data_IF_310039707552
#
_entry.id   IF_310039707552
#
_cell.length_a   1.000
_cell.length_b   1.000
_cell.length_c   1.000
_cell.angle_alpha   90.00
_cell.angle_beta   90.00
_cell.angle_gamma   90.00
#
_symmetry.space_group_name_H-M   'P 1'
#
loop_
_entity.id
_entity.type
_entity.pdbx_description
1 polymer ?
#
# COMPACT_ATOMS: atom_id res chain seq x y z
N UNK A 1 -38.37 8.42 18.96
CA UNK A 1 -37.46 9.35 19.38
C UNK A 1 -36.09 8.99 19.09
N UNK A 2 -35.75 9.63 17.78
CA UNK A 2 -34.49 9.09 16.74
C UNK A 2 -34.53 10.23 15.83
N UNK A 3 -33.67 11.20 16.77
CA UNK A 3 -33.51 12.17 15.60
C UNK A 3 -31.80 12.82 16.00
N UNK A 4 -31.29 12.16 17.19
CA UNK A 4 -30.67 12.64 17.94
C UNK A 4 -29.05 11.69 17.72
N UNK A 5 -28.50 11.17 16.66
CA UNK A 5 -27.32 10.41 16.17
C UNK A 5 -26.62 11.06 14.75
N UNK A 6 -27.74 11.88 13.74
CA UNK A 6 -27.29 12.34 12.67
C UNK A 6 -26.47 13.88 12.78
N UNK A 7 -26.98 14.61 13.72
CA UNK A 7 -26.57 16.01 14.06
C UNK A 7 -24.51 15.80 14.36
N UNK A 8 -24.08 14.69 14.70
CA UNK A 8 -22.61 14.39 15.67
C UNK A 8 -22.11 14.07 14.34
N UNK A 9 -22.62 13.44 13.55
CA UNK A 9 -21.73 12.67 12.29
C UNK A 9 -21.06 13.93 11.47
N UNK A 10 -22.34 14.53 11.17
CA UNK A 10 -22.10 15.84 10.20
C UNK A 10 -21.35 16.88 10.76
N UNK A 11 -21.22 17.18 12.33
CA UNK A 11 -20.04 18.12 12.72
C UNK A 11 -18.67 17.48 12.90
N UNK A 12 -18.30 16.47 13.35
CA UNK A 12 -17.47 15.43 12.89
C UNK A 12 -16.94 15.36 12.00
N UNK A 13 -17.45 15.14 10.79
CA UNK A 13 -17.57 15.16 9.29
C UNK A 13 -16.59 16.67 9.09
N UNK A 14 -17.33 17.59 8.89
CA UNK A 14 -16.93 19.38 8.95
C UNK A 14 -15.37 19.56 9.13
N UNK A 15 -15.33 18.60 10.93
CA UNK A 15 -14.04 19.24 11.66
C UNK A 15 -13.10 18.48 10.81
N UNK A 16 -13.45 16.99 10.84
CA UNK A 16 -11.90 16.76 10.02
C UNK A 16 -11.52 17.22 8.25
N UNK A 17 -12.67 18.01 7.86
CA UNK A 17 -12.37 18.55 6.53
C UNK A 17 -11.56 19.65 6.99
N UNK A 18 -11.54 20.10 8.29
CA UNK A 18 -10.72 21.48 8.53
C UNK A 18 -9.36 21.38 8.69
N UNK A 19 -8.72 19.92 8.88
CA UNK A 19 -7.83 19.30 8.88
C UNK A 19 -7.24 19.08 8.00
N UNK A 20 -6.92 19.65 6.65
CA UNK A 20 -5.76 19.34 5.57
C UNK A 20 -4.32 19.04 6.36
N UNK A 21 -3.69 17.94 6.17
CA UNK A 21 -2.58 17.90 6.47
C UNK A 21 -1.45 17.64 4.98
N UNK A 22 -2.43 17.83 4.04
CA UNK A 22 -1.98 18.37 2.84
C UNK A 22 -1.15 19.43 2.12
N UNK A 23 -0.02 19.01 2.61
CA UNK A 23 0.97 20.03 1.86
C UNK A 23 0.92 20.16 0.72
N UNK A 24 0.11 21.30 -0.43
CA UNK A 24 0.03 21.81 -1.44
C UNK A 24 1.39 22.02 -1.85
N UNK A 25 2.26 21.58 -3.08
CA UNK A 25 3.34 22.14 -3.36
C UNK A 25 2.82 23.08 -4.82
N UNK A 26 2.65 24.54 -4.20
CA UNK A 26 2.40 25.44 -4.95
C UNK A 26 3.81 25.45 -5.38
N UNK A 27 4.12 25.80 -6.79
CA UNK A 27 5.28 26.32 -7.02
C UNK A 27 4.79 27.91 -7.84
N UNK A 28 4.59 28.64 -6.46
CA UNK A 28 4.46 29.98 -7.12
C UNK A 28 6.14 30.36 -7.16
N UNK A 29 5.80 30.98 -8.36
CA UNK A 29 6.93 31.61 -8.99
C UNK A 29 6.75 32.60 -8.36
N UNK A 30 8.38 33.14 -8.32
CA UNK A 30 8.81 34.00 -6.93
C UNK A 30 9.73 35.14 -8.07
N UNK A 31 8.35 36.32 -8.10
CA UNK A 31 8.02 37.30 -8.99
C UNK A 31 9.46 37.82 -8.47
N UNK A 32 9.62 38.35 -7.67
CA UNK A 32 10.56 39.06 -7.02
C UNK A 32 12.07 38.90 -7.40
N UNK A 33 12.38 37.76 -7.13
CA UNK A 33 13.80 37.34 -8.06
C UNK A 33 13.95 37.25 -8.75
N UNK A 34 13.01 36.88 -10.11
CA UNK A 34 13.25 38.21 -11.75
C UNK A 34 12.93 39.38 -11.84
N UNK A 35 12.30 40.51 -11.17
CA UNK A 35 12.31 41.62 -10.90
C UNK A 35 13.78 42.11 -10.18
N UNK A 36 14.13 41.37 -9.50
CA UNK A 36 15.47 41.67 -8.80
C UNK A 36 16.70 41.48 -9.54
N UNK A 37 16.60 40.59 -10.69
CA UNK A 37 17.94 40.03 -11.44
C UNK A 37 17.80 41.35 -12.55
N UNK A 38 16.13 41.62 -13.05
CA UNK A 38 16.11 42.54 -13.86
C UNK A 38 16.76 44.08 -13.91
N UNK A 39 16.39 44.40 -11.97
CA UNK A 39 17.29 45.58 -11.85
C UNK A 39 18.92 45.81 -11.78
N UNK A 40 19.53 44.73 -11.20
CA UNK A 40 20.33 44.39 -11.38
C UNK A 40 21.11 44.13 -12.64
N UNK A 41 20.92 43.77 -13.60
CA UNK A 41 20.87 44.30 -15.70
C UNK A 41 21.56 45.34 -15.52
N UNK A 42 19.82 45.93 -15.70
CA UNK A 42 19.44 47.39 -15.70
C UNK A 42 20.70 48.46 -14.97
N UNK A 43 21.19 48.20 -13.80
CA UNK A 43 22.02 49.06 -12.67
C UNK A 43 23.47 48.47 -13.85
N UNK A 44 24.22 47.21 -14.00
CA UNK A 44 25.37 46.96 -14.46
C UNK A 44 25.31 47.78 -15.66
N UNK A 45 24.16 47.64 -16.46
CA UNK A 45 23.94 48.33 -17.92
C UNK A 45 24.63 49.72 -17.61
N UNK A 46 23.58 50.46 -16.71
CA UNK A 46 24.04 52.14 -16.51
C UNK A 46 25.07 52.31 -15.54
N UNK A 47 25.83 51.30 -14.71
CA UNK A 47 27.01 51.76 -14.08
C UNK A 47 28.58 51.35 -15.35
N UNK A 48 28.07 51.18 -16.26
CA UNK A 48 29.26 51.11 -17.50
C UNK A 48 30.09 50.03 -17.60
N UNK A 49 29.54 48.99 -16.97
CA UNK A 49 30.59 47.65 -16.22
C UNK A 49 29.93 46.85 -17.24
N UNK A 50 29.83 46.58 -18.67
CA UNK A 50 28.89 45.90 -19.77
C UNK A 50 30.64 45.36 -20.56
N UNK A 51 31.38 44.97 -20.22
CA UNK A 51 32.97 44.48 -20.77
C UNK A 51 33.74 44.05 -19.85
N UNK A 52 33.37 43.33 -18.50
CA UNK A 52 34.50 43.00 -17.85
C UNK A 52 33.96 41.82 -17.13
N UNK A 53 33.15 40.82 -18.01
CA UNK A 53 33.39 39.66 -17.65
C UNK A 53 34.69 39.10 -18.27
N UNK A 54 35.38 38.40 -16.87
CA UNK A 54 36.57 38.06 -16.71
C UNK A 54 36.25 36.24 -17.29
N UNK A 55 36.21 36.73 -19.10
CA UNK A 55 35.91 35.84 -20.06
C UNK A 55 37.29 35.84 -20.63
N UNK A 56 38.33 35.80 -20.42
CA UNK A 56 39.66 36.37 -20.70
C UNK A 56 39.80 35.40 -22.48
N UNK A 57 39.64 35.87 -23.32
CA UNK A 57 39.63 35.51 -24.64
C UNK A 57 40.49 34.33 -24.72
N UNK A 58 40.26 32.89 -24.62
CA UNK A 58 41.98 31.95 -24.92
C UNK A 58 42.75 32.22 -26.13
N UNK A 59 42.47 33.19 -26.97
CA UNK A 59 43.38 33.73 -27.96
C UNK A 59 44.53 34.28 -27.88
N UNK A 60 44.29 35.30 -27.16
CA UNK A 60 45.24 36.06 -26.17
C UNK A 60 46.36 35.41 -26.08
N UNK A 61 46.52 34.60 -25.80
CA UNK A 61 47.88 33.23 -25.17
C UNK A 61 48.65 33.09 -26.27
N UNK A 62 50.15 32.97 -25.73
CA UNK A 62 51.52 32.86 -26.56
C UNK A 62 51.22 31.43 -27.53
N UNK A 63 50.98 31.74 -28.91
CA UNK A 63 50.98 30.51 -29.92
C UNK A 63 52.03 29.04 -29.03
N UNK A 64 51.29 28.50 -29.00
CA UNK A 64 52.19 26.95 -28.74
C UNK A 64 51.76 25.72 -29.81
N UNK A 65 52.14 25.50 -30.64
CA UNK A 65 52.10 24.16 -31.09
C UNK A 65 51.62 23.17 -30.52
N UNK A 66 51.66 22.73 -29.93
CA UNK A 66 51.02 21.48 -28.73
C UNK A 66 49.43 22.20 -28.52
N UNK A 67 49.01 23.54 -28.42
CA UNK A 67 48.05 23.49 -27.66
C UNK A 67 47.05 23.78 -29.18
N UNK A 68 47.32 23.76 -30.24
CA UNK A 68 46.89 23.62 -31.28
C UNK A 68 46.07 22.21 -31.66
N UNK A 69 46.77 21.44 -31.20
CA UNK A 69 46.19 19.65 -31.49
C UNK A 69 44.63 19.68 -30.19
N UNK A 70 44.62 20.67 -29.23
CA UNK A 70 43.71 20.12 -28.63
C UNK A 70 42.48 20.96 -28.66
N UNK A 71 42.82 22.28 -29.49
CA UNK A 71 41.66 23.26 -30.49
C UNK A 71 40.79 22.63 -31.49
N UNK A 72 39.64 22.51 -30.52
CA UNK A 72 38.41 21.43 -31.59
C UNK A 72 38.06 22.75 -32.48
N UNK A 73 38.14 22.46 -33.78
CA UNK A 73 37.37 23.14 -35.38
C UNK A 73 36.00 23.86 -34.63
N UNK A 74 35.79 25.07 -35.24
CA UNK A 74 34.35 25.74 -34.83
C UNK A 74 33.05 24.87 -35.46
N UNK A 75 33.39 24.13 -36.62
CA UNK A 75 32.41 23.86 -37.06
C UNK A 75 31.96 22.28 -35.94
N UNK A 76 32.74 21.68 -35.25
CA UNK A 76 32.17 21.17 -34.18
C UNK A 76 32.37 21.45 -32.54
N UNK A 77 32.51 22.65 -32.56
CA UNK A 77 32.06 23.30 -31.27
C UNK A 77 30.68 23.77 -31.28
N UNK A 78 30.02 22.43 -30.35
CA UNK A 78 28.74 22.62 -30.17
C UNK A 78 28.25 23.67 -29.55
N UNK A 79 28.19 25.05 -30.02
CA UNK A 79 27.70 26.29 -29.03
C UNK A 79 26.53 25.68 -28.17
N UNK A 80 27.29 25.25 -27.07
CA UNK A 80 26.63 25.42 -25.26
C UNK A 80 25.40 27.31 -25.52
N UNK A 81 24.15 27.11 -26.40
CA UNK A 81 24.01 28.41 -26.24
C UNK A 81 23.34 27.89 -24.48
N UNK A 82 24.11 28.93 -23.99
CA UNK A 82 23.40 29.62 -22.36
C UNK A 82 22.29 29.32 -22.03
N UNK A 83 21.76 28.48 -21.72
CA UNK A 83 20.44 28.00 -21.01
C UNK A 83 19.65 29.60 -20.85
N UNK A 84 19.32 30.45 -21.28
CA UNK A 84 18.72 31.37 -21.17
C UNK A 84 17.40 31.25 -20.66
N UNK A 85 17.68 31.04 -19.20
CA UNK A 85 16.84 30.80 -18.35
C UNK A 85 15.08 31.24 -18.09
N UNK A 86 15.31 32.46 -18.59
CA UNK A 86 14.09 33.08 -19.06
C UNK A 86 12.71 32.96 -19.49
N UNK A 87 12.87 31.57 -20.77
CA UNK A 87 11.69 31.10 -21.44
C UNK A 87 11.08 29.85 -21.64
N UNK A 88 12.29 28.93 -21.79
CA UNK A 88 12.13 27.30 -22.40
C UNK A 88 12.02 26.44 -21.15
N UNK A 89 12.54 26.47 -20.18
CA UNK A 89 12.81 25.81 -19.17
C UNK A 89 11.45 25.53 -18.06
N UNK A 90 10.51 27.00 -17.98
CA UNK A 90 9.75 26.83 -17.26
C UNK A 90 8.77 26.82 -17.86
N UNK A 91 8.52 27.42 -19.97
CA UNK A 91 7.72 26.25 -20.53
C UNK A 91 7.69 24.97 -20.56
N UNK A 92 8.49 24.32 -20.40
CA UNK A 92 7.94 22.61 -20.23
C UNK A 92 7.54 21.92 -19.16
N UNK A 93 8.14 22.67 -17.98
CA UNK A 93 7.23 22.34 -16.46
C UNK A 93 5.96 23.00 -16.43
N UNK A 94 5.38 23.92 -17.09
CA UNK A 94 4.12 24.17 -17.33
C UNK A 94 3.48 23.52 -18.73
N UNK A 95 4.06 23.66 -19.51
CA UNK A 95 3.75 22.35 -20.54
C UNK A 95 2.96 21.31 -20.18
N UNK A 96 3.74 20.27 -19.45
CA UNK A 96 3.25 19.18 -18.84
C UNK A 96 3.11 19.06 -17.82
N UNK A 97 2.90 20.18 -16.73
CA UNK A 97 2.04 20.40 -15.87
C UNK A 97 0.88 20.47 -15.80
N UNK A 98 0.00 19.00 -15.51
CA UNK A 98 -1.47 19.27 -15.20
C UNK A 98 -2.05 20.35 -14.81
N UNK A 99 -2.58 21.31 -14.69
CA UNK A 99 -3.08 22.46 -13.96
C UNK A 99 -3.88 21.24 -12.93
N UNK A 100 -3.70 21.49 -11.77
CA UNK A 100 -5.00 20.93 -10.43
C UNK A 100 -5.96 21.72 -10.15
N UNK A 101 -6.75 20.98 -10.20
CA UNK A 101 -8.16 21.55 -9.70
C UNK A 101 -8.46 21.09 -8.40
N UNK A 102 -8.70 21.50 -7.40
CA UNK A 102 -9.06 21.34 -6.17
C UNK A 102 -10.56 20.74 -6.40
N UNK A 103 -10.87 19.47 -5.96
CA UNK A 103 -12.50 19.27 -6.71
C UNK A 103 -13.23 19.21 -5.17
N UNK A 104 -12.28 19.47 -4.12
CA UNK A 104 -13.14 19.68 -2.81
C UNK A 104 -13.32 18.17 -1.85
N UNK A 105 -13.41 18.21 -0.48
CA UNK A 105 -13.08 17.52 0.00
C UNK A 105 -14.16 16.08 -0.08
N UNK A 106 -15.03 16.47 -0.27
CA UNK A 106 -16.43 15.58 -0.71
C UNK A 106 -16.43 14.77 -1.51
N UNK A 107 -15.76 15.01 -3.06
CA UNK A 107 -15.59 14.62 -3.65
C UNK A 107 -14.16 13.24 -3.60
N UNK A 108 -13.09 14.03 -2.78
CA UNK A 108 -12.58 12.94 -2.59
C UNK A 108 -12.70 11.79 -1.76
N UNK A 109 -14.07 12.26 -0.63
CA UNK A 109 -14.41 11.21 0.37
C UNK A 109 -15.63 10.02 0.07
N UNK A 110 -15.74 10.42 -0.85
CA UNK A 110 -17.03 9.82 -2.28
C UNK A 110 -15.94 8.82 -3.31
N UNK A 111 -14.36 9.24 -3.52
CA UNK A 111 -13.49 8.31 -3.99
C UNK A 111 -13.70 7.53 -3.27
N UNK A 112 -13.18 7.74 -2.09
CA UNK A 112 -12.31 6.86 -1.05
C UNK A 112 -13.77 5.73 -0.67
N UNK A 113 -14.41 6.02 -0.65
CA UNK A 113 -16.25 5.05 -0.15
C UNK A 113 -16.23 4.22 -1.38
N UNK A 114 -16.26 5.06 -2.70
CA UNK A 114 -16.51 3.79 -3.93
C UNK A 114 -15.21 2.84 -3.87
N UNK A 115 -14.21 3.46 -3.44
CA UNK A 115 -12.82 3.00 -3.99
C UNK A 115 -12.38 1.16 -2.69
N UNK A 116 -13.07 1.63 -1.62
CA UNK A 116 -13.17 1.20 -0.52
C UNK A 116 -14.27 -0.25 -0.70
N UNK A 117 -15.50 0.20 -1.47
CA UNK A 117 -16.86 -0.75 -2.40
C UNK A 117 -15.96 -1.51 -3.11
N UNK A 118 -15.39 -1.58 -3.75
CA UNK A 118 -14.89 -2.02 -4.88
C UNK A 118 -13.72 -3.13 -4.29
N UNK A 119 -13.09 -2.56 -3.30
CA UNK A 119 -11.85 -3.30 -2.85
C UNK A 119 -12.71 -4.61 -2.02
N UNK A 120 -13.59 -4.37 -0.76
CA UNK A 120 -14.04 -4.98 -0.14
C UNK A 120 -15.01 -6.11 -1.44
N UNK A 121 -15.77 -5.76 -2.31
CA UNK A 121 -16.43 -6.79 -3.41
C UNK A 121 -15.61 -7.64 -4.05
N UNK A 122 -14.24 -7.41 -4.02
CA UNK A 122 -13.20 -8.14 -4.88
C UNK A 122 -12.37 -9.07 -4.32
N UNK A 123 -12.37 -8.77 -3.12
CA UNK A 123 -12.27 -9.24 -1.45
C UNK A 123 -13.33 -10.54 -1.14
N UNK A 124 -14.25 -10.47 -1.14
CA UNK A 124 -15.26 -11.20 -1.14
C UNK A 124 -15.49 -12.04 -2.27
N UNK A 125 -15.80 -11.96 -3.33
CA UNK A 125 -15.38 -12.35 -4.42
C UNK A 125 -14.27 -13.36 -4.51
N UNK A 126 -13.60 -13.09 -4.09
CA UNK A 126 -11.88 -13.90 -4.15
C UNK A 126 -12.01 -14.94 -2.61
N UNK A 127 -12.49 -14.96 -1.94
CA UNK A 127 -12.84 -15.34 -0.65
C UNK A 127 -13.62 -16.57 -1.27
N UNK A 128 -15.33 -16.20 -1.63
CA UNK A 128 -16.00 -16.97 -2.31
C UNK A 128 -15.30 -17.98 -3.14
N UNK A 129 -14.42 -17.58 -3.67
CA UNK A 129 -14.00 -18.47 -5.10
C UNK A 129 -13.16 -19.17 -4.38
N UNK A 130 -12.77 -19.01 -3.40
CA UNK A 130 -11.26 -19.87 -2.81
C UNK A 130 -12.21 -21.43 -1.98
N UNK A 131 -13.40 -20.78 -1.09
CA UNK A 131 -13.98 -21.59 -0.43
C UNK A 131 -15.05 -22.01 -1.32
N UNK A 132 -15.22 -22.19 -2.23
CA UNK A 132 -15.96 -22.86 -3.37
C UNK A 132 -14.91 -23.87 -3.74
N UNK A 133 -13.64 -23.53 -4.32
CA UNK A 133 -12.57 -24.69 -4.67
C UNK A 133 -12.14 -25.06 -2.87
N UNK A 134 -11.98 -24.92 -2.26
CA UNK A 134 -11.96 -25.64 -0.71
C UNK A 134 -13.24 -26.82 -0.83
N UNK A 135 -14.46 -26.52 -1.20
CA UNK A 135 -15.82 -27.20 -0.89
C UNK A 135 -15.67 -28.53 -1.90
N UNK A 136 -15.63 -27.96 -2.93
CA UNK A 136 -15.27 -29.20 -3.97
C UNK A 136 -13.93 -30.24 -4.68
N UNK A 137 -12.82 -29.45 -3.95
CA UNK A 137 -11.41 -30.76 -4.47
C UNK A 137 -11.25 -30.65 -3.28
N UNK A 138 -11.36 -30.84 -2.13
CA UNK A 138 -10.61 -30.47 -0.69
C UNK A 138 -10.67 -32.73 -0.25
N UNK A 139 -11.80 -32.94 -0.02
CA UNK A 139 -11.58 -34.20 0.89
C UNK A 139 -12.06 -35.28 -0.07
N UNK A 140 -12.09 -35.28 -1.62
CA UNK A 140 -12.37 -36.35 -2.27
C UNK A 140 -11.63 -36.89 -2.91
N UNK A 141 -10.25 -36.06 -2.97
CA UNK A 141 -9.22 -36.71 -4.04
C UNK A 141 -8.06 -37.15 -3.06
N UNK A 142 -7.81 -38.34 -3.36
CA UNK A 142 -6.24 -39.29 -2.55
C UNK A 142 -5.13 -38.38 -2.17
N UNK A 143 -4.97 -37.40 -2.89
CA UNK A 143 -3.72 -36.39 -2.93
C UNK A 143 -3.88 -35.19 -1.61
N UNK A 144 -5.13 -35.21 -1.39
CA UNK A 144 -4.98 -34.17 -0.25
C UNK A 144 -5.42 -35.30 1.12
N UNK A 145 -5.52 -36.70 1.10
CA UNK A 145 -5.43 -37.55 2.00
C UNK A 145 -4.88 -38.41 2.34
N UNK A 146 -3.19 -37.68 1.43
CA UNK A 146 -1.70 -38.32 1.95
C UNK A 146 -1.47 -37.09 2.76
N UNK A 147 -1.32 -35.95 2.46
CA UNK A 147 -0.90 -34.73 3.21
C UNK A 147 -1.81 -34.69 4.42
N UNK A 148 -3.06 -35.27 5.26
CA UNK A 148 -3.74 -35.23 6.39
C UNK A 148 -4.03 -36.19 7.06
N UNK A 149 -2.62 -37.02 7.59
CA UNK A 149 -3.15 -38.77 7.99
C UNK A 149 -4.24 -38.64 9.43
N UNK A 150 -4.17 -37.34 10.00
CA UNK A 150 -5.51 -36.82 11.11
C UNK A 150 -7.05 -36.70 10.67
N UNK A 151 -7.27 -36.74 9.15
CA UNK A 151 -8.77 -36.76 8.54
C UNK A 151 -9.10 -37.90 8.31
N UNK A 152 -10.33 -38.27 9.40
CA UNK A 152 -10.88 -40.05 9.42
C UNK A 152 -12.11 -38.93 7.83
N UNK A 153 -11.60 -40.33 7.13
CA UNK A 153 -12.64 -39.97 5.98
C UNK A 153 -13.71 -41.27 6.54
N UNK A 154 -14.69 -40.97 6.01
CA UNK A 154 -15.79 -42.18 6.14
C UNK A 154 -15.44 -43.58 5.14
N UNK A 155 -16.13 -44.91 5.47
CA UNK A 155 -15.41 -45.61 5.00
C UNK A 155 -16.90 -45.89 3.80
N UNK A 156 -16.80 -46.60 2.36
CA UNK A 156 -17.56 -46.81 1.72
C UNK A 156 -18.52 -47.45 2.43
N UNK A 157 -17.97 -48.57 2.84
CA UNK A 157 -19.55 -49.32 3.73
C UNK A 157 -20.16 -48.22 5.10
N UNK A 158 -20.12 -47.22 5.39
CA UNK A 158 -20.17 -46.73 6.30
C UNK A 158 -20.93 -45.43 5.49
N UNK A 159 -20.54 -44.96 4.57
CA UNK A 159 -21.38 -44.82 3.14
C UNK A 159 -22.59 -45.00 2.49
N UNK A 160 -22.88 -46.21 2.57
CA UNK A 160 -23.88 -47.19 1.83
C UNK A 160 -24.99 -47.56 2.92
N UNK A 161 -24.78 -47.79 4.12
CA UNK A 161 -24.93 -47.74 5.44
C UNK A 161 -25.44 -46.43 5.92
N UNK A 162 -25.45 -45.73 5.95
CA UNK A 162 -26.18 -44.19 6.10
C UNK A 162 -27.28 -43.89 4.46
N UNK A 163 -27.10 -43.90 3.10
CA UNK A 163 -27.40 -44.09 2.15
C UNK A 163 -28.64 -45.04 2.35
N UNK A 164 -28.29 -46.15 3.26
CA UNK A 164 -30.00 -46.93 2.95
C UNK A 164 -30.51 -46.49 4.39
N UNK A 165 -30.27 -46.27 5.33
CA UNK A 165 -31.08 -45.28 6.29
C UNK A 165 -31.73 -44.33 5.58
N UNK A 166 -31.09 -43.54 5.56
CA UNK A 166 -31.65 -42.53 4.74
C UNK A 166 -32.72 -42.61 3.67
N UNK A 167 -32.38 -43.57 3.06
CA UNK A 167 -33.32 -44.23 2.02
C UNK A 167 -34.94 -44.64 3.07
N UNK A 168 -34.69 -45.08 3.97
CA UNK A 168 -35.57 -45.78 5.00
C UNK A 168 -36.30 -44.57 5.60
N UNK A 169 -36.07 -43.34 5.37
CA UNK A 169 -36.77 -42.18 6.15
C UNK A 169 -36.48 -42.46 7.70
N UNK A 170 -35.04 -42.69 7.97
CA UNK A 170 -34.29 -42.36 9.14
C UNK A 170 -33.38 -41.65 9.10
N UNK A 171 -33.38 -40.64 9.55
CA UNK A 171 -31.76 -39.55 9.74
C UNK A 171 -30.84 -40.02 10.12
N UNK A 172 -29.63 -39.88 9.46
CA UNK A 172 -28.79 -40.47 9.81
C UNK A 172 -28.30 -39.94 11.43
N UNK A 173 -28.10 -40.41 12.49
CA UNK A 173 -27.63 -39.66 13.87
C UNK A 173 -26.36 -38.97 13.92
N UNK A 174 -25.99 -38.02 13.64
CA UNK A 174 -24.62 -37.43 13.42
C UNK A 174 -23.83 -37.92 14.42
N UNK A 175 -22.49 -38.76 13.72
CA UNK A 175 -21.73 -39.16 14.18
C UNK A 175 -21.32 -38.50 15.67
N UNK A 176 -21.71 -38.85 16.69
CA UNK A 176 -20.74 -38.27 17.82
C UNK A 176 -19.46 -38.88 18.01
N UNK A 177 -18.42 -37.88 17.38
CA UNK A 177 -17.09 -38.58 17.35
C UNK A 177 -17.30 -38.99 19.03
N UNK A 178 -16.82 -40.68 18.82
CA UNK A 178 -16.49 -41.24 20.74
C UNK A 178 -15.42 -41.16 20.40
N UNK A 179 -15.23 -39.82 21.05
CA UNK A 179 -13.31 -39.53 21.27
C UNK A 179 -13.36 -40.67 22.65
N UNK A 180 -12.56 -41.34 22.45
CA UNK A 180 -11.95 -42.38 23.47
C UNK A 180 -11.85 -41.43 24.64
N UNK A 181 -12.38 -41.23 25.83
CA UNK A 181 -12.00 -40.25 26.70
C UNK A 181 -13.51 -39.01 27.68
N UNK A 182 -14.27 -38.84 26.37
CA UNK A 182 -15.58 -38.34 26.81
C UNK A 182 -16.07 -39.14 28.30
N UNK A 183 -15.95 -39.63 29.27
CA UNK A 183 -16.49 -39.51 30.74
C UNK A 183 -15.91 -38.25 31.13
N UNK A 184 -16.90 -37.43 31.93
CA UNK A 184 -16.58 -36.61 32.45
C UNK A 184 -16.76 -35.10 32.09
N UNK A 185 -17.96 -34.91 32.33
CA UNK A 185 -18.77 -33.62 32.65
C UNK A 185 -17.32 -32.79 33.64
N UNK A 186 -16.82 -31.60 33.97
CA UNK A 186 -16.12 -31.29 34.34
C UNK A 186 -14.58 -30.95 34.01
N UNK A 187 -14.53 -29.77 33.71
CA UNK A 187 -13.55 -28.60 33.47
C UNK A 187 -12.30 -29.30 34.39
N UNK A 188 -11.36 -29.95 34.08
CA UNK A 188 -10.30 -30.15 35.22
C UNK A 188 -10.01 -29.07 35.74
N UNK A 189 -9.58 -28.70 37.31
CA UNK A 189 -9.26 -27.38 37.35
C UNK A 189 -7.56 -27.03 37.00
N UNK A 190 -7.10 -26.07 36.49
CA UNK A 190 -5.82 -25.95 36.82
C UNK A 190 -5.28 -26.00 37.94
N UNK A 191 -4.51 -26.96 38.07
CA UNK A 191 -3.86 -27.18 39.90
C UNK A 191 -2.90 -26.17 39.44
N UNK A 192 -2.27 -25.72 40.68
CA UNK A 192 -1.13 -25.47 40.80
C UNK A 192 -0.17 -26.39 40.38
N UNK A 193 1.19 -25.78 40.32
CA UNK A 193 2.26 -26.89 40.19
C UNK A 193 2.71 -27.75 41.25
N UNK A 194 2.85 -27.09 42.45
CA UNK A 194 2.68 -27.98 43.71
C UNK A 194 1.67 -29.52 44.39
N UNK A 195 0.29 -28.74 43.58
CA UNK A 195 -0.58 -29.80 43.81
C UNK A 195 -0.43 -31.04 43.06
N UNK A 196 -0.30 -30.41 41.59
CA UNK A 196 0.30 -31.66 41.01
C UNK A 196 1.43 -32.59 41.09
N UNK A 197 2.40 -32.27 42.17
CA UNK A 197 3.46 -33.10 42.43
C UNK A 197 3.09 -33.89 44.02
N UNK A 198 1.90 -33.05 44.37
CA UNK A 198 1.69 -33.95 45.47
C UNK A 198 0.73 -35.20 45.52
N UNK A 199 -0.34 -34.63 44.54
CA UNK A 199 -0.98 -35.63 43.76
C UNK A 199 0.07 -36.57 43.67
N UNK A 200 0.73 -36.34 42.61
CA UNK A 200 1.66 -37.65 41.74
C UNK A 200 2.50 -38.43 43.13
N UNK A 201 3.28 -37.47 44.25
CA UNK A 201 3.65 -38.41 45.77
C UNK A 201 2.49 -38.95 46.22
N UNK A 202 1.46 -38.79 46.67
CA UNK A 202 0.34 -39.60 47.14
C UNK A 202 -0.05 -40.43 46.20
N UNK A 203 0.33 -40.66 45.07
CA UNK A 203 -0.05 -41.81 43.95
C UNK A 203 1.03 -42.71 44.71
N UNK A 204 1.75 -42.60 44.60
CA UNK A 204 3.09 -43.18 44.73
C UNK A 204 3.55 -43.96 46.00
N UNK A 205 3.24 -43.61 47.55
CA UNK A 205 2.65 -43.74 48.36
C UNK A 205 1.42 -44.35 48.35
N UNK A 206 0.50 -44.73 47.66
CA UNK A 206 -0.25 -45.44 47.50
C UNK A 206 -0.30 -46.47 46.45
N UNK A 207 0.70 -47.38 47.15
CA UNK A 207 0.95 -48.54 46.13
C UNK A 207 1.26 -49.78 47.66
#
# INVERSE_FOLDING_TARGET
MEVEEDDDDETKSRKIVRSNNFTQQTNALDVDKHMMAYIEENLKLRRGDAGNDDDADPDDAPFDPHDELFRIDDKYKIKKKAVEEGNVTNSMAMLTAIPEVDLGMDVRLKNIEETEKAKRRVAEERQARLQASRSHNSDDFASARFYRPHQNVQSDADALKNAQLEAMGIEPEPEVKRRPNQAGDGRKPEMATDDMVMERFKKRMRR
#
